data_IF_112682409876
#
_entry.id   IF_112682409876
#
_cell.length_a   1.000
_cell.length_b   1.000
_cell.length_c   1.000
_cell.angle_alpha   90.00
_cell.angle_beta   90.00
_cell.angle_gamma   90.00
#
_symmetry.space_group_name_H-M   'P 1'
#
loop_
_entity.id
_entity.type
_entity.pdbx_description
1 polymer ?
2 branched ?
3 water ?
#
# COMPACT_ATOMS: atom_id res chain seq x y z
N UNK A 8 15.17 4.47 -1.54
CA UNK A 8 14.68 3.64 -2.71
C UNK A 8 13.49 4.24 -3.51
N UNK A 9 13.04 5.40 -3.10
CA UNK A 9 12.14 6.20 -3.92
C UNK A 9 12.89 7.42 -4.43
N UNK A 10 14.22 7.39 -4.38
CA UNK A 10 15.02 8.57 -4.71
C UNK A 10 14.97 8.93 -6.19
N UNK A 11 14.51 7.99 -7.01
CA UNK A 11 14.24 8.27 -8.41
C UNK A 11 12.75 8.34 -8.69
N UNK A 12 11.93 8.47 -7.65
CA UNK A 12 10.52 8.66 -7.86
C UNK A 12 9.67 7.43 -7.63
N UNK A 13 8.35 7.58 -7.86
CA UNK A 13 7.38 6.52 -7.64
C UNK A 13 7.56 5.30 -8.58
N UNK A 14 8.06 5.56 -9.79
CA UNK A 14 8.32 4.53 -10.81
C UNK A 14 7.29 3.39 -10.83
N UNK A 15 6.04 3.76 -11.15
CA UNK A 15 4.90 2.85 -11.15
C UNK A 15 3.89 3.11 -10.06
N UNK A 16 4.34 3.40 -8.84
CA UNK A 16 3.48 3.77 -7.68
C UNK A 16 2.63 5.05 -7.93
N UNK A 17 1.41 5.05 -7.44
CA UNK A 17 0.56 6.23 -7.61
C UNK A 17 -0.14 6.37 -6.28
N UNK A 18 -0.68 7.55 -6.02
CA UNK A 18 -1.52 7.81 -4.88
C UNK A 18 -2.85 8.42 -5.31
N UNK A 19 -3.85 8.38 -4.43
CA UNK A 19 -5.14 9.01 -4.71
C UNK A 19 -5.79 9.54 -3.43
N UNK A 20 -6.59 10.59 -3.52
CA UNK A 20 -7.28 11.13 -2.35
C UNK A 20 -6.39 11.94 -1.39
N UNK A 21 -5.13 12.14 -1.78
CA UNK A 21 -4.12 12.87 -1.00
C UNK A 21 -4.28 14.34 -1.23
N UNK A 22 -3.71 15.14 -0.33
CA UNK A 22 -3.72 16.61 -0.43
C UNK A 22 -2.44 16.94 -1.12
N UNK A 23 -2.53 17.32 -2.39
CA UNK A 23 -1.35 17.43 -3.23
C UNK A 23 -0.94 16.03 -3.65
N UNK A 24 -0.04 15.92 -4.60
CA UNK A 24 0.45 14.62 -5.07
C UNK A 24 1.43 13.97 -4.09
N UNK A 25 1.88 12.76 -4.41
CA UNK A 25 2.92 12.11 -3.63
C UNK A 25 4.21 12.92 -3.82
N UNK A 26 5.20 12.71 -2.94
CA UNK A 26 6.47 13.48 -2.92
C UNK A 26 7.54 12.47 -2.66
N UNK A 27 8.57 12.46 -3.50
CA UNK A 27 9.68 11.56 -3.27
C UNK A 27 11.02 12.35 -3.07
N UNK A 28 10.93 13.68 -2.94
CA UNK A 28 12.12 14.54 -2.86
C UNK A 28 13.10 14.12 -1.79
N UNK A 29 12.58 13.60 -0.69
CA UNK A 29 13.40 13.11 0.41
C UNK A 29 14.06 11.76 0.21
N UNK A 30 13.66 10.99 -0.81
CA UNK A 30 14.14 9.61 -0.99
C UNK A 30 13.10 8.54 -0.60
N UNK A 31 12.17 8.95 0.26
CA UNK A 31 11.07 8.09 0.69
C UNK A 31 9.85 8.65 -0.04
N UNK A 32 8.86 7.82 -0.29
CA UNK A 32 7.61 8.30 -0.90
C UNK A 32 6.70 8.75 0.25
N UNK A 33 6.22 9.99 0.18
CA UNK A 33 5.40 10.57 1.25
C UNK A 33 4.20 11.24 0.65
N UNK A 34 3.14 11.30 1.45
CA UNK A 34 1.87 11.71 0.97
C UNK A 34 1.18 12.36 2.17
N UNK A 35 0.33 13.34 1.93
CA UNK A 35 -0.36 13.99 3.02
C UNK A 35 -1.80 13.53 3.01
N UNK A 36 -2.23 12.82 4.06
CA UNK A 36 -3.62 12.38 4.22
C UNK A 36 -4.52 13.53 4.67
N UNK A 37 -5.59 13.79 3.94
CA UNK A 37 -6.47 14.88 4.34
C UNK A 37 -7.20 14.58 5.65
N UNK A 38 -7.47 15.61 6.44
CA UNK A 38 -8.23 15.45 7.67
C UNK A 38 -9.62 15.04 7.28
N UNK A 39 -10.26 14.25 8.12
CA UNK A 39 -11.62 13.85 7.81
C UNK A 39 -11.78 12.94 6.60
N UNK A 40 -10.70 12.29 6.17
CA UNK A 40 -10.77 11.33 5.06
C UNK A 40 -11.72 10.13 5.30
N UNK A 41 -12.12 9.53 4.20
CA UNK A 41 -13.09 8.44 4.19
C UNK A 41 -12.37 7.11 4.01
N UNK A 42 -12.86 6.08 4.68
CA UNK A 42 -12.37 4.72 4.47
C UNK A 42 -12.34 4.47 2.98
N UNK A 43 -11.27 3.85 2.51
CA UNK A 43 -11.00 3.52 1.11
C UNK A 43 -10.78 4.67 0.16
N UNK A 44 -10.69 5.86 0.74
CA UNK A 44 -10.66 7.16 0.04
C UNK A 44 -9.27 7.72 -0.23
N UNK A 45 -8.25 7.16 0.40
CA UNK A 45 -6.87 7.64 0.32
C UNK A 45 -5.95 6.45 0.28
N UNK A 46 -5.01 6.44 -0.65
CA UNK A 46 -4.20 5.25 -0.78
C UNK A 46 -2.90 5.50 -1.46
N UNK A 47 -1.94 4.59 -1.25
CA UNK A 47 -0.71 4.55 -2.04
C UNK A 47 -0.56 3.12 -2.54
N UNK A 48 -0.41 3.00 -3.86
CA UNK A 48 -0.82 1.81 -4.59
C UNK A 48 0.15 1.49 -5.74
N UNK A 49 0.42 0.19 -5.90
CA UNK A 49 1.14 -0.29 -7.08
C UNK A 49 0.33 -1.36 -7.73
N UNK A 50 -0.24 -1.01 -8.88
CA UNK A 50 -0.94 -1.99 -9.70
C UNK A 50 -0.01 -2.82 -10.60
N UNK A 51 -0.54 -3.89 -11.22
CA UNK A 51 0.23 -4.75 -12.12
C UNK A 51 1.02 -5.82 -11.39
N UNK A 52 0.53 -6.20 -10.21
CA UNK A 52 1.24 -7.17 -9.38
C UNK A 52 0.58 -8.50 -9.63
N UNK A 53 1.30 -9.36 -10.35
CA UNK A 53 0.85 -10.71 -10.66
C UNK A 53 1.07 -11.57 -9.43
N UNK A 54 0.07 -12.38 -9.09
CA UNK A 54 0.14 -13.26 -7.92
C UNK A 54 -0.34 -14.68 -8.28
N UNK A 55 0.40 -15.71 -7.85
CA UNK A 55 0.05 -17.11 -8.14
C UNK A 55 -0.46 -17.84 -6.90
N UNK A 56 -1.66 -18.39 -6.97
CA UNK A 56 -2.22 -19.14 -5.82
C UNK A 56 -1.26 -20.29 -5.40
N UNK A 57 -0.95 -20.38 -4.10
CA UNK A 57 -0.06 -21.41 -3.55
C UNK A 57 1.36 -20.95 -3.31
N UNK A 58 1.74 -19.94 -4.07
CA UNK A 58 3.02 -19.26 -3.86
C UNK A 58 3.07 -18.48 -2.55
N UNK A 59 4.26 -18.51 -1.94
CA UNK A 59 4.56 -17.78 -0.73
C UNK A 59 5.35 -16.49 -1.07
N UNK A 60 4.90 -15.38 -0.49
CA UNK A 60 5.50 -14.06 -0.68
C UNK A 60 5.79 -13.42 0.66
N UNK A 61 6.77 -12.52 0.64
CA UNK A 61 6.99 -11.65 1.76
C UNK A 61 6.88 -10.22 1.27
N UNK A 62 6.01 -9.45 1.92
CA UNK A 62 5.93 -8.02 1.64
C UNK A 62 6.75 -7.29 2.66
N UNK A 63 7.71 -6.49 2.21
CA UNK A 63 8.47 -5.63 3.14
C UNK A 63 8.26 -4.15 2.89
N UNK A 64 8.40 -3.35 3.96
CA UNK A 64 8.31 -1.90 3.84
C UNK A 64 8.66 -1.24 5.18
N UNK A 65 9.17 -0.01 5.07
CA UNK A 65 9.43 0.83 6.21
C UNK A 65 8.48 2.02 6.11
N UNK A 66 7.81 2.37 7.20
CA UNK A 66 6.83 3.47 7.14
C UNK A 66 6.88 4.33 8.39
N UNK A 67 6.39 5.56 8.25
CA UNK A 67 6.24 6.48 9.37
C UNK A 67 4.89 7.18 9.21
N UNK A 68 4.24 7.51 10.32
CA UNK A 68 3.09 8.40 10.27
C UNK A 68 3.29 9.57 11.26
N UNK A 69 2.83 10.77 10.90
CA UNK A 69 3.03 11.92 11.76
C UNK A 69 1.99 12.01 12.90
N UNK A 70 1.00 11.12 12.91
CA UNK A 70 0.25 10.84 14.14
C UNK A 70 0.23 9.32 14.35
N UNK A 71 0.17 8.90 15.61
CA UNK A 71 0.06 7.48 15.91
C UNK A 71 -1.27 7.00 15.34
N UNK A 72 -1.18 6.16 14.32
CA UNK A 72 -2.36 5.70 13.59
C UNK A 72 -2.15 4.26 13.07
N UNK A 73 -3.21 3.45 13.09
CA UNK A 73 -3.18 2.13 12.46
C UNK A 73 -3.87 2.27 11.11
N UNK A 74 -3.25 1.74 10.05
CA UNK A 74 -3.81 1.78 8.69
C UNK A 74 -4.04 0.37 8.11
N UNK A 75 -4.16 0.25 6.80
CA UNK A 75 -4.34 -1.05 6.20
C UNK A 75 -3.29 -1.23 5.11
N UNK A 76 -2.50 -2.28 5.23
CA UNK A 76 -1.56 -2.63 4.18
C UNK A 76 -2.02 -3.97 3.60
N UNK A 77 -2.21 -4.02 2.29
CA UNK A 77 -2.75 -5.24 1.64
C UNK A 77 -2.13 -5.58 0.30
N UNK A 78 -2.30 -6.86 -0.08
CA UNK A 78 -2.14 -7.30 -1.50
C UNK A 78 -3.49 -7.84 -1.95
N UNK A 79 -4.07 -7.26 -2.99
CA UNK A 79 -5.35 -7.74 -3.47
C UNK A 79 -5.79 -7.33 -4.86
N UNK A 80 -7.07 -7.58 -5.17
CA UNK A 80 -7.64 -7.17 -6.44
C UNK A 80 -7.83 -5.66 -6.58
N UNK A 81 -7.26 -5.12 -7.66
CA UNK A 81 -7.54 -3.77 -8.12
C UNK A 81 -8.84 -3.72 -8.88
N UNK A 82 -9.94 -3.84 -8.18
CA UNK A 82 -11.22 -3.99 -8.85
C UNK A 82 -12.13 -4.92 -8.07
N UNK A 83 -13.44 -4.74 -8.25
CA UNK A 83 -14.46 -5.64 -7.70
C UNK A 83 -14.11 -7.11 -7.93
N UNK A 84 -14.31 -7.97 -6.93
CA UNK A 84 -14.86 -7.61 -5.62
C UNK A 84 -13.83 -7.25 -4.57
N UNK A 85 -12.64 -6.83 -5.01
CA UNK A 85 -11.55 -6.39 -4.09
C UNK A 85 -11.12 -7.41 -3.06
N UNK A 86 -11.11 -8.68 -3.46
CA UNK A 86 -10.51 -9.76 -2.68
C UNK A 86 -9.05 -9.52 -2.33
N UNK A 87 -8.61 -10.14 -1.25
CA UNK A 87 -7.29 -9.87 -0.71
C UNK A 87 -6.57 -11.20 -0.57
N UNK A 88 -5.24 -11.18 -0.71
CA UNK A 88 -4.40 -12.36 -0.47
C UNK A 88 -3.49 -12.04 0.77
N UNK A 89 -3.29 -10.75 0.98
CA UNK A 89 -2.76 -10.32 2.27
C UNK A 89 -3.61 -9.15 2.74
N UNK A 90 -4.05 -9.21 3.99
CA UNK A 90 -4.79 -8.09 4.56
C UNK A 90 -4.27 -7.76 5.97
N UNK A 91 -3.60 -6.60 6.16
CA UNK A 91 -3.12 -6.23 7.50
C UNK A 91 -3.49 -4.85 8.04
N UNK A 92 -3.14 -4.66 9.32
CA UNK A 92 -3.45 -3.44 10.03
C UNK A 92 -2.17 -2.95 10.76
N UNK A 93 -1.23 -2.36 10.02
CA UNK A 93 0.01 -1.87 10.63
C UNK A 93 -0.19 -0.65 11.53
N UNK A 94 0.27 -0.74 12.76
CA UNK A 94 0.32 0.41 13.64
C UNK A 94 1.58 1.24 13.36
N UNK A 95 1.39 2.53 13.10
CA UNK A 95 2.51 3.36 12.63
C UNK A 95 2.69 4.56 13.53
N UNK A 96 3.92 5.03 13.66
CA UNK A 96 4.25 6.23 14.45
C UNK A 96 5.32 7.08 13.76
N UNK A 97 5.76 8.15 14.44
CA UNK A 97 6.89 9.00 14.04
C UNK A 97 8.22 8.31 13.73
N UNK A 98 8.46 7.19 14.41
CA UNK A 98 9.73 6.49 14.36
C UNK A 98 9.57 5.34 13.35
N UNK A 99 10.49 5.23 12.39
CA UNK A 99 10.46 4.17 11.36
C UNK A 99 10.33 2.76 11.88
N UNK A 100 9.30 2.10 11.38
CA UNK A 100 9.18 0.67 11.62
C UNK A 100 9.19 -0.12 10.31
N UNK A 101 10.07 -1.12 10.26
CA UNK A 101 10.13 -2.08 9.16
C UNK A 101 9.11 -3.17 9.45
N UNK A 102 8.17 -3.38 8.53
CA UNK A 102 7.20 -4.46 8.69
C UNK A 102 7.58 -5.53 7.73
N UNK A 103 7.47 -6.74 8.18
CA UNK A 103 7.68 -7.87 7.28
C UNK A 103 6.47 -8.79 7.39
N UNK A 104 5.81 -9.09 6.28
CA UNK A 104 4.62 -9.95 6.31
C UNK A 104 4.79 -11.12 5.33
N UNK A 105 4.72 -12.35 5.83
CA UNK A 105 4.81 -13.48 4.94
C UNK A 105 3.43 -14.07 4.73
N UNK A 106 3.13 -14.43 3.48
CA UNK A 106 1.87 -15.11 3.21
C UNK A 106 1.96 -16.12 2.04
N UNK A 107 1.08 -17.11 2.08
CA UNK A 107 0.83 -17.99 0.95
C UNK A 107 -0.47 -17.53 0.26
N UNK A 108 -0.39 -17.34 -1.05
CA UNK A 108 -1.48 -16.69 -1.79
C UNK A 108 -2.65 -17.62 -1.94
N UNK A 109 -3.83 -17.14 -1.53
CA UNK A 109 -5.08 -17.88 -1.63
C UNK A 109 -5.79 -17.66 -2.97
N UNK A 110 -5.21 -16.84 -3.86
CA UNK A 110 -5.79 -16.56 -5.17
C UNK A 110 -4.74 -16.24 -6.21
N UNK A 111 -5.18 -16.29 -7.48
CA UNK A 111 -4.32 -15.87 -8.59
C UNK A 111 -4.80 -14.52 -9.11
N UNK A 112 -3.86 -13.58 -9.27
CA UNK A 112 -4.12 -12.32 -9.96
C UNK A 112 -3.26 -12.17 -11.22
N UNK A 113 -3.91 -11.81 -12.30
CA UNK A 113 -3.21 -11.57 -13.56
C UNK A 113 -2.32 -10.30 -13.48
N UNK A 114 -1.34 -10.17 -14.37
CA UNK A 114 -0.48 -8.98 -14.46
C UNK A 114 -1.18 -7.80 -15.16
N UNK A 115 -2.30 -8.10 -15.76
CA UNK A 115 -3.00 -7.09 -16.52
C UNK A 115 -4.50 -7.30 -16.30
N UNK A 116 -5.31 -6.23 -16.29
CA UNK A 116 -6.75 -6.39 -16.09
C UNK A 116 -7.33 -7.25 -17.21
N UNK A 117 -8.02 -8.33 -16.87
CA UNK A 117 -8.90 -9.05 -17.84
C UNK A 117 -10.38 -9.09 -17.40
N UNK A 118 -11.18 -9.78 -18.21
CA UNK A 118 -12.64 -9.87 -18.01
C UNK A 118 -12.87 -10.73 -16.80
N UNK A 119 -13.61 -10.20 -15.83
CA UNK A 119 -13.82 -10.87 -14.54
C UNK A 119 -12.54 -11.12 -13.75
N UNK A 120 -11.52 -10.28 -13.91
CA UNK A 120 -10.24 -10.68 -13.36
C UNK A 120 -9.31 -9.49 -13.30
N UNK A 121 -9.52 -8.64 -12.31
CA UNK A 121 -8.71 -7.43 -12.15
C UNK A 121 -7.27 -7.79 -11.82
N UNK A 122 -6.33 -6.94 -12.23
CA UNK A 122 -4.91 -7.11 -11.90
C UNK A 122 -4.73 -7.03 -10.37
N UNK A 123 -3.62 -7.58 -9.86
CA UNK A 123 -3.37 -7.50 -8.45
C UNK A 123 -2.66 -6.21 -8.15
N UNK A 124 -2.54 -5.86 -6.88
CA UNK A 124 -1.87 -4.63 -6.45
C UNK A 124 -1.37 -4.78 -5.02
N UNK A 125 -0.36 -3.99 -4.67
CA UNK A 125 0.00 -3.71 -3.30
C UNK A 125 -0.69 -2.41 -2.89
N UNK A 126 -1.40 -2.40 -1.76
CA UNK A 126 -2.09 -1.17 -1.35
C UNK A 126 -1.94 -0.80 0.11
N UNK A 127 -1.60 0.46 0.36
CA UNK A 127 -1.64 1.10 1.66
C UNK A 127 -2.82 2.08 1.62
N UNK A 128 -3.92 1.71 2.26
CA UNK A 128 -5.06 2.61 2.36
C UNK A 128 -4.95 3.23 3.72
N UNK A 129 -5.28 4.53 3.73
CA UNK A 129 -4.88 5.45 4.78
C UNK A 129 -6.08 6.27 5.25
N UNK A 130 -7.21 6.16 4.56
CA UNK A 130 -8.29 7.10 4.83
C UNK A 130 -9.18 6.61 5.96
N UNK A 131 -9.91 7.49 6.59
CA UNK A 131 -10.82 6.99 7.60
C UNK A 131 -10.28 6.57 8.96
N UNK A 132 -8.96 6.47 9.13
CA UNK A 132 -8.40 5.95 10.39
C UNK A 132 -8.12 6.98 11.45
N UNK A 133 -7.87 8.21 11.02
CA UNK A 133 -7.74 9.36 11.90
C UNK A 133 -8.58 10.54 11.40
N UNK A 134 -9.28 11.22 12.30
CA UNK A 134 -9.98 12.43 11.93
C UNK A 134 -9.02 13.53 11.45
N UNK A 135 -7.80 13.53 12.00
CA UNK A 135 -6.78 14.54 11.78
C UNK A 135 -6.06 14.39 10.43
N UNK A 136 -5.48 15.49 9.95
CA UNK A 136 -4.58 15.45 8.79
C UNK A 136 -3.25 14.88 9.23
N UNK A 137 -2.63 14.02 8.44
CA UNK A 137 -1.35 13.47 8.85
C UNK A 137 -0.55 13.06 7.64
N UNK A 138 0.74 12.82 7.85
CA UNK A 138 1.65 12.44 6.77
C UNK A 138 2.18 11.03 6.90
N UNK A 139 2.09 10.28 5.81
CA UNK A 139 2.74 8.97 5.72
C UNK A 139 3.96 9.07 4.83
N UNK A 140 5.07 8.50 5.29
CA UNK A 140 6.26 8.35 4.48
C UNK A 140 6.52 6.86 4.40
N UNK A 141 6.96 6.41 3.22
CA UNK A 141 7.20 5.02 2.91
C UNK A 141 8.59 4.88 2.31
N UNK A 142 9.32 3.85 2.72
CA UNK A 142 10.60 3.51 2.12
C UNK A 142 10.83 1.99 2.10
N UNK A 143 11.72 1.51 1.23
CA UNK A 143 12.19 0.11 1.24
C UNK A 143 11.08 -0.90 1.03
N UNK A 144 10.22 -0.61 0.09
CA UNK A 144 9.11 -1.47 -0.20
C UNK A 144 9.59 -2.51 -1.20
N UNK A 145 9.36 -3.76 -0.83
CA UNK A 145 9.73 -4.92 -1.63
C UNK A 145 8.72 -6.05 -1.44
N UNK A 146 8.54 -6.84 -2.48
CA UNK A 146 7.62 -7.95 -2.46
C UNK A 146 8.33 -8.98 -3.27
N UNK A 147 8.68 -10.10 -2.64
CA UNK A 147 9.05 -11.28 -3.42
C UNK A 147 8.59 -12.65 -2.95
N UNK A 148 8.60 -13.58 -3.89
CA UNK A 148 8.23 -14.97 -3.67
C UNK A 148 9.34 -15.74 -2.97
N UNK A 149 8.95 -16.72 -2.17
CA UNK A 149 9.91 -17.46 -1.37
C UNK A 149 10.18 -18.79 -2.01
X LIG B 1 -12.30 -2.69 -0.63
X LIG B 1 -11.59 -1.44 -1.15
X LIG B 1 -12.46 -0.64 -2.14
X LIG B 1 -13.92 -0.50 -1.67
X LIG B 1 -14.79 0.03 -2.81
X LIG B 1 -13.68 -2.26 -0.11
X LIG B 1 -14.35 -3.36 0.47
X LIG B 1 -11.56 -3.25 0.43
X LIG B 1 -10.29 -1.72 -1.69
X LIG B 1 -11.88 0.64 -2.35
X LIG B 1 -14.45 -1.74 -1.17
X LIG B 1 -15.77 0.93 -2.32
X LIG B 2 -11.20 2.26 -4.11
X LIG B 2 -10.41 2.51 -5.41
X LIG B 2 -9.13 1.68 -5.47
X LIG B 2 -9.52 0.24 -5.13
X LIG B 2 -8.31 -0.69 -5.18
X LIG B 2 -11.38 0.79 -3.73
X LIG B 2 -12.46 2.88 -4.25
X LIG B 2 -9.99 3.85 -5.42
X LIG B 2 -8.62 1.73 -6.78
X LIG B 2 -10.12 0.20 -3.84
X LIG B 2 -7.40 -0.44 -4.12
X LIG B 3 -6.74 2.38 -8.12
X LIG B 3 -5.75 3.51 -8.38
X LIG B 3 -6.43 4.87 -8.54
X LIG B 3 -7.45 5.12 -7.45
X LIG B 3 -8.14 6.46 -7.68
X LIG B 3 -7.73 2.82 -7.05
X LIG B 3 -6.08 1.20 -7.72
X LIG B 3 -5.09 3.27 -9.60
X LIG B 3 -5.50 5.91 -8.47
X LIG B 3 -8.37 4.02 -7.48
X LIG B 3 -8.68 6.49 -8.99
X LIG B 4 -4.10 7.69 -9.32
X LIG B 4 -3.59 8.40 -10.58
X LIG B 4 -3.19 7.41 -11.69
X LIG B 4 -4.34 6.41 -11.89
X LIG B 4 -3.99 5.33 -12.90
X LIG B 4 -5.14 6.62 -9.68
X LIG B 4 -4.65 8.68 -8.48
X LIG B 4 -2.55 9.30 -10.21
X LIG B 4 -2.97 8.12 -12.90
X LIG B 4 -4.61 5.77 -10.66
X LIG B 4 -2.75 4.73 -12.49
X LIG B 5 -1.95 8.38 -14.96
X LIG B 5 -0.69 8.05 -15.77
X LIG B 5 0.59 8.41 -14.98
X LIG B 5 0.60 7.86 -13.54
X LIG B 5 1.67 8.51 -12.67
X LIG B 5 -1.78 7.75 -13.59
X LIG B 5 -3.16 7.95 -15.54
X LIG B 5 -0.80 8.70 -17.04
X LIG B 5 1.67 8.02 -15.76
X LIG B 5 -0.64 8.25 -12.95
X LIG B 5 1.59 9.92 -12.73
#
# INVERSE_FOLDING_TARGET
ASPIGEGTFDDGPEGWVAYGTDGPLDTSTGALCVAVPAGSAQYGVGVVLNGVAIEEGTTYTLRYTATASTDVTVRALVGQNGAPYGTVLDTSPALTSEPRQVTETFTASATYPATPAADDPEGQIAFQLGGFSADAWTLCLDDVALDSE
BGC C2 C3 C4 C5 C6 C1 O1 O2 O3 O4 O5 O6
BGC C2 C3 C4 C5 C6 C1 O2 O3 O4 O5 O6
BGC C2 C3 C4 C5 C6 C1 O2 O3 O4 O5 O6
BGC C2 C3 C4 C5 C6 C1 O2 O3 O4 O5 O6
BGC C2 C3 C4 C5 C6 C1 O2 O3 O4 O5 O6
#
